data_IF_452246471762
#
_entry.id   IF_452246471762
#
_cell.length_a   1.000
_cell.length_b   1.000
_cell.length_c   1.000
_cell.angle_alpha   90.00
_cell.angle_beta   90.00
_cell.angle_gamma   90.00
#
_symmetry.space_group_name_H-M   'P 1'
#
loop_
_entity.id
_entity.type
_entity.pdbx_description
1 polymer ?
#
# COMPACT_ATOMS: atom_id res chain seq x y z
N UNK A 1 2.98 12.08 5.15
CA UNK A 1 2.14 12.55 4.04
C UNK A 1 1.79 11.74 3.26
N UNK A 2 0.63 11.59 2.66
CA UNK A 2 0.31 10.42 1.18
C UNK A 2 1.17 11.22 0.20
N UNK A 3 1.90 10.51 -0.68
CA UNK A 3 2.15 10.78 -1.88
C UNK A 3 1.92 9.62 -3.05
N UNK A 4 1.50 10.23 -4.09
CA UNK A 4 1.05 9.61 -5.60
C UNK A 4 1.37 10.72 -6.48
N UNK A 5 1.22 9.45 -7.61
CA UNK A 5 1.40 10.06 -8.93
C UNK A 5 0.29 9.53 -10.07
N UNK A 6 0.41 10.17 -10.97
CA UNK A 6 -0.20 9.66 -12.34
C UNK A 6 0.49 9.37 -13.16
N UNK A 7 0.58 7.65 -13.68
CA UNK A 7 0.86 6.95 -14.37
C UNK A 7 0.52 6.41 -15.75
N UNK A 8 1.12 6.65 -16.86
CA UNK A 8 0.46 6.15 -17.96
C UNK A 8 0.49 4.68 -18.05
N UNK A 9 -0.58 3.96 -18.47
CA UNK A 9 -1.47 2.56 -18.49
C UNK A 9 -1.76 2.01 -19.90
N UNK A 10 -1.17 1.22 -20.50
CA UNK A 10 -1.45 0.82 -21.67
C UNK A 10 -2.77 -0.20 -21.65
N UNK A 11 -4.04 -0.12 -22.13
CA UNK A 11 -4.81 -1.41 -21.70
C UNK A 11 -4.63 -2.26 -22.54
N UNK A 12 -4.58 -3.75 -22.02
CA UNK A 12 -4.03 -5.26 -22.79
C UNK A 12 -5.07 -5.86 -23.82
N UNK A 13 -6.40 -5.37 -23.76
CA UNK A 13 -7.46 -5.49 -24.43
C UNK A 13 -7.79 -4.22 -25.81
N UNK A 14 -7.57 -3.06 -25.49
CA UNK A 14 -7.56 -2.28 -26.47
C UNK A 14 -6.16 -1.55 -26.93
N UNK A 15 -5.42 -1.26 -26.03
CA UNK A 15 -4.04 -0.88 -26.28
C UNK A 15 -4.26 0.83 -26.49
N UNK A 16 -5.67 1.16 -25.69
CA UNK A 16 -5.32 2.46 -25.42
C UNK A 16 -4.98 2.84 -24.22
N UNK A 17 -4.00 4.04 -24.20
CA UNK A 17 -3.45 4.46 -23.29
C UNK A 17 -4.33 5.59 -22.19
N UNK A 18 -4.47 4.89 -20.82
CA UNK A 18 -4.90 5.99 -20.21
C UNK A 18 -3.97 6.09 -18.80
N UNK A 19 -5.06 6.94 -18.12
CA UNK A 19 -4.02 7.32 -16.86
C UNK A 19 -4.61 6.68 -15.29
N UNK A 20 -3.74 6.22 -14.63
CA UNK A 20 -3.80 5.94 -13.29
C UNK A 20 -3.17 6.03 -12.64
N UNK A 21 -3.46 6.52 -10.98
CA UNK A 21 -3.36 7.00 -10.03
C UNK A 21 -2.43 6.33 -9.35
N UNK A 22 -0.95 5.82 -8.77
CA UNK A 22 -0.46 5.25 -8.30
C UNK A 22 0.17 5.94 -6.40
N UNK A 23 -0.32 5.47 -6.16
CA UNK A 23 0.11 5.47 -4.63
C UNK A 23 0.96 4.96 -3.80
N UNK A 24 2.61 6.00 -3.99
CA UNK A 24 3.72 5.68 -3.03
C UNK A 24 3.47 5.18 -1.86
N UNK A 25 2.69 6.34 -1.38
CA UNK A 25 2.81 6.27 -0.10
C UNK A 25 1.06 6.49 0.66
N UNK A 26 0.14 5.88 1.34
CA UNK A 26 -0.99 5.90 1.88
C UNK A 26 -1.09 6.37 3.48
N UNK A 27 -1.64 8.10 4.02
CA UNK A 27 -1.50 7.74 5.12
C UNK A 27 -3.22 8.14 5.60
N UNK A 28 -3.69 6.91 6.24
CA UNK A 28 -4.66 6.94 6.48
C UNK A 28 -5.50 7.95 7.59
N UNK A 29 -4.84 8.21 8.28
CA UNK A 29 -5.24 9.95 8.92
C UNK A 29 -5.52 10.90 8.15
N UNK A 30 -5.09 10.87 6.76
CA UNK A 30 -5.23 12.22 5.95
C UNK A 30 -6.19 11.86 5.00
N UNK A 31 -6.50 10.45 4.66
CA UNK A 31 -7.00 10.14 3.37
C UNK A 31 -8.04 8.37 3.92
N UNK A 32 -8.77 8.48 4.97
CA UNK A 32 -9.14 7.70 5.50
C UNK A 32 -10.19 6.92 4.12
N UNK A 33 -10.57 7.09 3.04
CA UNK A 33 -11.26 6.82 2.44
C UNK A 33 -10.19 5.46 1.85
N UNK A 34 -8.95 6.23 1.28
CA UNK A 34 -8.01 5.04 0.83
C UNK A 34 -7.87 3.58 1.92
N UNK A 35 -8.14 3.82 3.22
CA UNK A 35 -8.04 2.60 3.60
C UNK A 35 -9.21 1.33 3.49
N UNK A 36 -9.93 2.04 2.63
CA UNK A 36 -11.54 0.88 2.35
C UNK A 36 -10.73 0.75 0.89
N UNK A 37 -9.88 1.59 -0.04
CA UNK A 37 -10.34 0.66 -1.14
C UNK A 37 -8.73 0.15 -1.21
N UNK A 38 -7.83 0.13 -0.26
CA UNK A 38 -7.05 -0.44 0.09
C UNK A 38 -7.56 -2.47 0.77
N UNK A 39 -8.64 -1.89 1.32
CA UNK A 39 -9.37 -3.31 2.00
C UNK A 39 -10.08 -3.94 0.71
N UNK A 40 -10.78 -3.46 -0.14
CA UNK A 40 -11.19 -3.92 -1.28
C UNK A 40 -10.84 -4.26 -2.53
N UNK A 41 -9.54 -3.66 -2.29
CA UNK A 41 -8.19 -3.85 -3.48
C UNK A 41 -8.45 -2.96 -4.88
N UNK A 42 -9.55 -1.97 -4.79
CA UNK A 42 -9.97 -1.08 -6.08
C UNK A 42 -8.94 -0.30 -6.00
N UNK A 43 -7.76 0.37 -5.18
CA UNK A 43 -6.56 1.14 -5.51
C UNK A 43 -5.76 0.26 -6.39
N UNK A 44 -5.93 -0.92 -6.66
CA UNK A 44 -5.32 -2.09 -7.46
C UNK A 44 -5.77 -2.04 -9.14
N UNK A 45 -6.94 -1.80 -9.40
CA UNK A 45 -7.56 -2.16 -10.52
C UNK A 45 -7.75 -0.61 -11.38
N UNK A 46 -7.63 -0.58 -12.01
CA UNK A 46 -8.03 0.36 -13.68
C UNK A 46 -8.71 -0.46 -14.25
N UNK A 47 -9.96 0.56 -14.91
CA UNK A 47 -10.71 -0.03 -15.87
C UNK A 47 -10.47 1.02 -17.03
N UNK A 48 -10.27 0.48 -18.27
CA UNK A 48 -10.24 1.05 -18.99
C UNK A 48 -11.42 2.31 -19.61
N UNK A 49 -11.50 3.49 -19.89
CA UNK A 49 -12.28 4.16 -20.33
C UNK A 49 -12.97 3.62 -21.85
N UNK A 50 -11.95 3.36 -22.66
CA UNK A 50 -11.95 3.21 -23.77
C UNK A 50 -13.07 1.59 -24.34
N UNK A 51 -12.62 0.95 -23.82
CA UNK A 51 -13.59 -0.85 -24.12
C UNK A 51 -14.14 -1.22 -22.36
N UNK A 52 -13.82 -0.43 -21.20
CA UNK A 52 -14.50 -1.25 -19.92
C UNK A 52 -13.66 -2.29 -19.58
N UNK A 53 -12.74 -3.32 -20.48
CA UNK A 53 -11.68 -3.89 -19.52
C UNK A 53 -11.23 -3.18 -18.06
N UNK A 54 -11.20 -4.31 -17.34
CA UNK A 54 -10.51 -4.29 -15.22
C UNK A 54 -9.57 -5.13 -16.01
N UNK A 55 -8.66 -4.41 -15.51
CA UNK A 55 -7.10 -5.52 -15.16
C UNK A 55 -6.76 -4.82 -13.84
N UNK A 56 -5.26 -5.81 -12.99
CA UNK A 56 -4.85 -5.38 -11.70
C UNK A 56 -3.31 -4.76 -12.45
N UNK A 57 -2.95 -3.72 -11.29
CA UNK A 57 -1.50 -2.77 -11.62
C UNK A 57 -1.34 -3.36 -10.23
N UNK A 58 -0.04 -4.03 -9.90
CA UNK A 58 0.48 -4.39 -8.71
C UNK A 58 1.64 -3.52 -8.54
N UNK A 59 1.84 -2.45 -7.90
CA UNK A 59 2.89 -1.72 -7.61
C UNK A 59 3.22 -1.01 -6.06
N UNK A 60 4.50 -0.93 -5.77
CA UNK A 60 4.77 -0.85 -4.47
C UNK A 60 3.93 0.18 -4.21
N UNK A 61 3.28 -0.20 -2.59
CA UNK A 61 2.67 1.09 -2.17
C UNK A 61 3.08 0.87 -0.02
N UNK A 62 3.63 2.25 0.42
CA UNK A 62 3.66 1.89 1.64
C UNK A 62 2.61 2.61 2.48
N UNK A 63 1.68 1.68 3.02
CA UNK A 63 0.50 2.10 3.75
C UNK A 63 0.77 2.45 5.37
N UNK A 64 0.19 3.43 6.02
CA UNK A 64 1.08 4.23 7.20
C UNK A 64 -0.32 4.57 7.74
N UNK A 65 -0.89 4.16 8.65
CA UNK A 65 -2.02 4.32 9.71
C UNK A 65 -1.09 4.60 11.25
N UNK A 66 -1.21 6.13 11.40
CA UNK A 66 -0.14 6.24 12.36
C UNK A 66 -0.95 6.41 13.79
N UNK A 67 -2.61 6.22 13.70
CA UNK A 67 -3.03 5.73 15.04
C UNK A 67 -2.66 4.70 16.06
N UNK A 68 -2.08 3.75 15.00
CA UNK A 68 -2.04 2.57 15.63
C UNK A 68 -0.44 2.31 15.26
N UNK A 69 0.41 3.21 14.84
CA UNK A 69 1.65 2.88 14.47
C UNK A 69 2.22 1.77 13.69
N UNK A 70 1.15 1.76 12.45
CA UNK A 70 1.35 0.79 11.48
C UNK A 70 2.04 1.12 10.51
N UNK A 71 3.15 0.34 10.15
CA UNK A 71 3.18 0.74 8.60
C UNK A 71 3.71 -0.52 8.15
N UNK A 72 3.13 -0.70 6.69
CA UNK A 72 3.04 -1.89 5.87
C UNK A 72 3.56 -1.25 4.18
N UNK A 73 4.74 -2.02 4.16
CA UNK A 73 5.28 -2.06 2.78
C UNK A 73 4.89 -3.05 1.78
N UNK A 74 3.71 -2.81 0.89
CA UNK A 74 3.51 -3.47 -0.16
C UNK A 74 4.92 -3.53 -1.13
N UNK A 75 5.64 -4.56 -1.52
CA UNK A 75 6.80 -4.29 -2.76
C UNK A 75 7.04 -5.61 -3.27
N UNK A 76 7.60 -5.83 -4.35
CA UNK A 76 7.38 -7.01 -5.08
C UNK A 76 8.60 -7.39 -4.65
N UNK A 77 8.84 -8.97 -4.84
CA UNK A 77 9.72 -10.28 -3.84
C UNK A 77 10.97 -10.00 -4.63
N UNK A 78 11.74 -9.04 -5.22
CA UNK A 78 12.61 -8.79 -5.75
C UNK A 78 13.08 -7.49 -4.88
N UNK A 79 12.59 -6.94 -4.30
CA UNK A 79 12.64 -5.53 -3.36
C UNK A 79 12.47 -6.20 -1.85
N UNK A 80 12.18 -6.74 -1.62
CA UNK A 80 12.53 -7.68 -0.34
C UNK A 80 13.40 -7.24 0.77
N UNK A 81 14.50 -7.43 0.04
CA UNK A 81 15.77 -7.31 0.84
C UNK A 81 16.78 -5.67 1.41
N UNK A 82 16.54 -5.51 -0.15
CA UNK A 82 16.40 -3.76 0.08
C UNK A 82 15.50 -2.92 1.01
N UNK A 83 14.22 -3.37 0.93
CA UNK A 83 13.48 -2.85 1.94
C UNK A 83 13.39 -2.97 3.35
N UNK A 84 14.17 -4.31 3.30
CA UNK A 84 14.53 -4.91 4.65
C UNK A 84 15.34 -3.59 5.46
N UNK A 85 16.53 -3.32 4.68
CA UNK A 85 17.82 -3.08 4.92
C UNK A 85 17.21 -1.51 5.02
N UNK A 86 16.53 -0.40 4.65
CA UNK A 86 15.73 0.45 5.05
C UNK A 86 15.13 0.36 6.36
N UNK A 87 14.07 -0.25 6.02
CA UNK A 87 13.64 -0.43 7.66
C UNK A 87 14.52 -0.89 9.38
N UNK A 88 15.47 -1.78 8.73
CA UNK A 88 16.12 -2.46 9.83
C UNK A 88 17.38 -2.68 10.28
N UNK A 89 17.90 -1.84 8.45
CA UNK A 89 19.46 -1.91 8.63
C UNK A 89 20.51 -1.30 9.82
N UNK A 90 21.56 -1.03 9.84
CA UNK A 90 22.45 0.05 10.66
C UNK A 90 22.12 1.39 10.01
N UNK A 91 21.97 2.01 8.59
CA UNK A 91 21.65 3.35 8.26
C UNK A 91 20.18 3.00 7.89
N UNK A 92 19.45 2.88 8.89
CA UNK A 92 18.21 2.85 8.61
C UNK A 92 17.37 3.56 8.90
N UNK A 93 16.94 4.96 7.65
CA UNK A 93 16.26 6.30 8.13
C UNK A 93 15.39 6.27 9.36
N UNK A 94 15.90 7.88 9.77
CA UNK A 94 15.74 7.84 11.14
C UNK A 94 14.15 8.29 11.68
N UNK A 95 13.57 8.56 10.27
CA UNK A 95 12.23 8.65 10.50
C UNK A 95 11.49 7.15 10.21
N UNK A 96 11.96 5.92 10.23
CA UNK A 96 11.39 4.70 10.18
C UNK A 96 12.03 4.32 11.44
N UNK A 97 12.76 4.60 11.99
CA UNK A 97 13.29 4.55 13.52
C UNK A 97 12.83 4.61 14.57
N UNK A 98 11.52 5.44 14.70
CA UNK A 98 9.98 5.61 15.80
C UNK A 98 10.41 4.19 16.10
N UNK A 99 10.82 3.91 17.37
CA UNK A 99 10.75 2.80 18.13
C UNK A 99 9.09 2.44 18.62
N UNK A 100 8.64 2.57 18.42
CA UNK A 100 7.16 2.75 18.50
C UNK A 100 6.39 1.98 16.92
N UNK A 101 6.60 2.26 15.93
CA UNK A 101 6.05 1.42 14.87
C UNK A 101 6.49 0.15 14.33
N UNK A 102 4.82 -0.62 14.24
CA UNK A 102 4.93 -2.03 13.89
C UNK A 102 5.37 -1.85 12.28
N UNK A 103 6.37 -2.23 11.88
CA UNK A 103 6.79 -2.28 10.61
C UNK A 103 6.56 -3.79 9.81
N UNK A 104 6.24 -3.66 8.79
CA UNK A 104 6.21 -5.08 7.82
C UNK A 104 6.41 -4.72 6.70
N UNK A 105 6.74 -6.03 6.42
CA UNK A 105 7.32 -5.89 4.62
C UNK A 105 5.89 -7.04 3.65
N UNK A 106 5.32 -6.28 2.82
CA UNK A 106 4.44 -7.51 2.26
C UNK A 106 4.68 -7.98 1.03
N UNK A 107 4.69 -8.87 0.06
CA UNK A 107 5.01 -8.96 -1.04
C UNK A 107 3.74 -9.09 -2.22
N UNK A 108 2.40 -9.10 -1.62
CA UNK A 108 0.90 -9.10 -2.13
C UNK A 108 0.24 -8.19 -1.38
N UNK A 109 -0.81 -8.00 -2.11
CA UNK A 109 -1.80 -7.20 -1.98
C UNK A 109 -3.17 -7.87 -0.83
N UNK A 110 -2.89 -9.24 -0.93
CA UNK A 110 -3.54 -10.04 0.03
C UNK A 110 -2.71 -10.35 1.62
N UNK A 111 -1.65 -10.28 1.13
CA UNK A 111 -0.90 -10.33 2.44
C UNK A 111 -0.61 -8.72 3.12
N UNK A 112 -0.76 -7.66 2.18
CA UNK A 112 -1.23 -6.23 3.24
C UNK A 112 -2.61 -6.01 3.60
N UNK A 113 -3.50 -6.74 3.11
CA UNK A 113 -5.25 -6.57 3.66
C UNK A 113 -5.06 -7.56 4.96
N UNK A 114 -4.56 -8.84 4.87
CA UNK A 114 -4.68 -9.93 6.28
C UNK A 114 -3.92 -9.07 7.01
N UNK A 115 -2.51 -8.39 6.93
CA UNK A 115 -2.12 -7.60 8.00
C UNK A 115 -3.01 -6.11 8.62
N UNK A 116 -3.60 -5.50 7.80
CA UNK A 116 -3.85 -4.53 8.42
C UNK A 116 -5.59 -5.25 8.83
N UNK A 117 -6.17 -6.03 8.52
CA UNK A 117 -7.31 -6.72 9.62
C UNK A 117 -6.64 -7.09 10.40
N UNK A 118 -5.53 -8.33 10.75
CA UNK A 118 -4.59 -8.17 11.93
C UNK A 118 -4.95 -7.22 13.25
N UNK A 119 -4.57 -6.31 12.70
CA UNK A 119 -3.96 -5.10 13.32
C UNK A 119 -5.33 -4.29 14.20
N UNK A 120 -6.34 -4.43 13.33
CA UNK A 120 -7.63 -3.77 13.28
C UNK A 120 -8.28 -5.07 14.52
N UNK A 121 -8.61 -6.08 14.40
CA UNK A 121 -9.09 -6.80 14.84
C UNK A 121 -8.79 -7.19 16.34
N UNK A 122 -7.18 -6.93 16.74
CA UNK A 122 -6.48 -6.57 17.54
C UNK A 122 -6.71 -5.61 18.72
N UNK A 123 -7.50 -4.42 18.19
CA UNK A 123 -8.19 -3.64 18.48
C UNK A 123 -9.35 -3.91 19.14
N UNK A 124 -10.49 -4.71 18.43
CA UNK A 124 -11.64 -5.08 18.96
C UNK A 124 -11.54 -5.87 19.96
N UNK A 125 -10.16 -6.67 20.28
CA UNK A 125 -10.05 -7.76 21.67
C UNK A 125 -9.74 -6.52 22.55
N UNK A 126 -9.51 -5.40 22.94
CA UNK A 126 -9.18 -4.53 23.49
C UNK A 126 -10.68 -4.06 24.22
N UNK A 127 -11.45 -4.45 24.72
CA UNK A 127 -12.81 -3.76 25.62
C UNK A 127 -12.16 -3.44 26.72
N UNK A 128 -12.00 -2.10 27.11
CA UNK A 128 -11.62 -1.47 28.17
C UNK A 128 -10.45 -1.50 29.21
#
# INVERSE_FOLDING_TARGET
>A
MSKHHIEKVTCPSCHHEGDFEVWDSINTVLNPEMKEKVLNQSIFLYTCPNCGETFRLNYPTLYHQMEDLVMIYLVPESEVEKTYEMFYGENALADYRTEKYLNRIVTSANQLIEKIKIFDAGKDGRIN
#
